data_IF_825868955242
#
_entry.id   IF_825868955242
#
_cell.length_a   1.000
_cell.length_b   1.000
_cell.length_c   1.000
_cell.angle_alpha   90.00
_cell.angle_beta   90.00
_cell.angle_gamma   90.00
#
_symmetry.space_group_name_H-M   'P 1'
#
loop_
_entity.id
_entity.type
_entity.pdbx_description
1 polymer ?
#
# COMPACT_ATOMS: atom_id res chain seq x y z
N UNK A 1 -18.40 -23.74 -1.28
CA UNK A 1 -18.43 -22.15 -1.65
C UNK A 1 -17.75 -21.30 -0.98
N UNK A 2 -16.72 -20.68 -1.56
CA UNK A 2 -15.63 -19.89 -0.99
C UNK A 2 -16.31 -18.74 0.18
N UNK A 3 -15.03 -18.74 1.52
CA UNK A 3 -15.89 -18.43 2.81
C UNK A 3 -16.00 -16.46 1.79
N UNK A 4 -14.96 -15.87 0.97
CA UNK A 4 -14.76 -14.53 0.69
C UNK A 4 -14.95 -14.99 -1.14
N UNK A 5 -14.74 -13.29 -1.39
CA UNK A 5 -15.16 -12.53 -2.56
C UNK A 5 -14.25 -12.14 -2.90
N UNK A 6 -13.88 -11.14 -2.05
CA UNK A 6 -12.78 -9.81 -2.59
C UNK A 6 -11.91 -10.24 -1.41
N UNK A 7 -10.45 -9.92 -2.05
CA UNK A 7 -9.18 -9.93 -0.85
C UNK A 7 -8.42 -8.35 -1.48
N UNK A 8 -8.47 -7.70 -0.32
CA UNK A 8 -7.59 -6.78 -0.62
C UNK A 8 -6.25 -6.90 0.05
N UNK A 9 -5.39 -6.28 -0.48
CA UNK A 9 -4.15 -6.09 0.42
C UNK A 9 -3.56 -4.59 0.01
N UNK A 10 -2.41 -4.33 1.60
CA UNK A 10 -1.25 -3.38 1.37
C UNK A 10 -0.42 -3.17 0.45
N UNK A 11 0.74 -2.37 0.15
CA UNK A 11 0.94 -2.64 -0.61
C UNK A 11 3.03 -3.22 0.30
N UNK A 12 3.17 -1.63 0.67
CA UNK A 12 4.59 -1.18 1.09
C UNK A 12 4.85 -2.44 2.68
N UNK A 13 5.46 -3.48 2.70
CA UNK A 13 6.25 -4.57 3.77
C UNK A 13 5.11 -6.00 3.45
N UNK A 14 3.93 -5.85 2.16
CA UNK A 14 3.08 -6.68 2.09
C UNK A 14 3.15 -7.52 0.56
N UNK A 15 3.09 -6.63 -0.05
CA UNK A 15 3.10 -7.47 -1.83
C UNK A 15 4.61 -6.72 -2.14
N UNK A 16 5.83 -5.42 -1.75
CA UNK A 16 6.76 -4.90 -1.90
C UNK A 16 7.38 -4.41 -0.58
N UNK A 17 8.76 -4.64 -0.90
CA UNK A 17 9.45 -4.50 0.09
C UNK A 17 10.85 -4.00 -0.18
N UNK A 18 11.84 -3.17 0.75
CA UNK A 18 12.72 -2.56 0.59
C UNK A 18 14.46 -3.27 1.06
N UNK A 19 15.32 -3.78 0.94
CA UNK A 19 16.31 -4.02 1.89
C UNK A 19 16.49 -3.46 3.30
N UNK A 20 16.30 -2.35 3.38
CA UNK A 20 16.51 -1.23 4.56
C UNK A 20 15.12 -1.43 5.10
N UNK A 21 14.08 -2.01 4.84
CA UNK A 21 12.59 -1.60 5.23
C UNK A 21 12.12 -0.59 4.96
N UNK A 22 12.29 0.35 4.13
CA UNK A 22 12.14 1.71 4.03
C UNK A 22 11.07 1.64 2.60
N UNK A 23 9.60 2.33 3.01
CA UNK A 23 8.69 2.70 2.52
C UNK A 23 9.55 3.82 1.18
N UNK A 24 8.49 3.85 -0.03
CA UNK A 24 8.78 4.60 -1.00
C UNK A 24 8.50 6.40 -0.36
N UNK A 25 7.42 6.83 0.52
CA UNK A 25 7.57 8.20 0.87
C UNK A 25 9.01 8.39 1.69
N UNK A 26 9.83 7.73 2.64
CA UNK A 26 11.39 8.01 3.04
C UNK A 26 12.31 7.82 2.06
N UNK A 27 11.99 6.83 1.21
CA UNK A 27 13.27 6.78 -0.16
C UNK A 27 13.41 8.74 -0.92
N UNK A 28 12.01 8.76 -1.17
CA UNK A 28 11.83 10.00 -2.16
C UNK A 28 12.06 11.05 -1.10
N UNK A 29 11.59 11.11 0.11
CA UNK A 29 12.03 12.69 0.93
C UNK A 29 13.30 12.49 1.13
N UNK A 30 14.09 11.18 1.49
CA UNK A 30 15.62 11.29 1.64
C UNK A 30 16.26 11.93 0.57
N UNK A 31 15.72 11.17 -0.99
CA UNK A 31 16.59 11.65 -2.34
C UNK A 31 16.11 13.05 -2.55
N UNK A 32 14.99 13.23 -2.12
CA UNK A 32 15.19 14.95 -2.75
C UNK A 32 15.12 16.19 -1.90
N UNK A 33 15.21 15.96 -0.26
CA UNK A 33 15.38 17.11 0.63
C UNK A 33 17.00 16.89 1.24
N UNK A 34 17.47 15.78 0.81
CA UNK A 34 18.84 15.10 1.45
C UNK A 34 18.85 15.26 2.98
N UNK A 35 17.10 14.44 3.54
CA UNK A 35 17.23 14.30 4.59
C UNK A 35 16.12 13.11 5.16
N UNK A 36 16.51 12.04 5.88
CA UNK A 36 16.27 11.01 6.63
C UNK A 36 15.39 10.88 7.83
N UNK A 37 15.28 12.36 8.22
CA UNK A 37 14.28 12.70 9.01
C UNK A 37 12.92 13.55 8.81
N UNK A 38 12.66 13.67 7.16
CA UNK A 38 11.20 14.69 6.78
C UNK A 38 10.09 13.94 7.13
N UNK A 39 9.85 12.36 6.98
CA UNK A 39 9.20 11.81 6.91
C UNK A 39 8.44 11.34 8.36
N UNK A 40 9.46 11.47 9.74
CA UNK A 40 9.14 10.87 10.58
C UNK A 40 8.42 12.06 11.27
N UNK A 41 9.43 13.12 10.83
CA UNK A 41 8.94 14.70 11.64
C UNK A 41 7.69 15.10 11.00
N UNK A 42 7.00 14.70 9.86
CA UNK A 42 5.83 14.78 9.28
C UNK A 42 4.82 14.15 9.58
N UNK A 43 5.38 12.71 10.01
CA UNK A 43 4.31 11.80 10.63
C UNK A 43 4.04 12.35 11.98
N UNK A 44 4.78 12.61 12.53
CA UNK A 44 4.68 13.38 14.12
C UNK A 44 3.73 14.27 13.94
N UNK A 45 3.94 14.98 13.09
CA UNK A 45 2.51 16.24 12.71
C UNK A 45 1.69 16.04 12.50
N UNK A 46 1.34 15.21 11.83
CA UNK A 46 -0.04 14.61 11.57
C UNK A 46 -0.63 13.68 12.63
N UNK A 47 0.27 12.95 13.51
CA UNK A 47 -0.48 12.18 14.43
C UNK A 47 -0.88 13.18 15.55
N UNK A 48 -0.51 13.99 15.67
CA UNK A 48 -0.58 15.58 16.74
C UNK A 48 -1.35 16.23 16.00
N UNK A 49 -2.15 16.23 15.31
CA UNK A 49 -3.05 16.57 14.43
C UNK A 49 -2.71 18.67 13.98
N UNK A 50 -1.23 18.38 13.96
CA UNK A 50 -0.75 19.81 13.65
C UNK A 50 -1.26 20.24 11.56
N UNK A 51 -1.29 19.00 10.77
CA UNK A 51 -1.47 18.98 9.99
C UNK A 51 -2.18 17.87 9.55
N UNK A 52 -2.84 17.80 8.23
CA UNK A 52 -3.87 16.52 7.92
C UNK A 52 -3.10 15.65 6.80
N UNK A 53 -3.31 14.71 6.12
CA UNK A 53 -2.95 13.82 5.22
C UNK A 53 -2.63 14.62 4.34
N UNK A 54 -3.31 15.29 3.64
CA UNK A 54 -3.49 15.71 2.15
C UNK A 54 -2.32 17.17 2.50
N UNK A 55 -2.51 17.95 3.28
CA UNK A 55 -1.21 18.77 4.05
C UNK A 55 0.13 17.92 3.83
N UNK A 56 0.56 16.96 4.62
CA UNK A 56 1.51 15.98 4.26
C UNK A 56 2.30 15.48 3.25
N UNK A 57 1.09 14.91 2.05
CA UNK A 57 1.41 14.95 0.95
C UNK A 57 1.73 15.77 -0.14
N UNK A 58 0.77 16.84 0.11
CA UNK A 58 1.88 18.26 -0.30
C UNK A 58 2.68 18.92 -0.34
N UNK A 59 3.26 18.72 1.47
CA UNK A 59 4.69 19.13 1.54
C UNK A 59 5.70 18.11 0.86
N UNK A 60 5.74 16.93 1.03
CA UNK A 60 6.52 15.79 0.32
C UNK A 60 6.92 16.09 -1.27
N UNK A 61 5.61 16.60 -1.38
CA UNK A 61 5.53 16.48 -2.84
C UNK A 61 5.73 18.08 -3.39
N UNK A 62 5.61 19.28 -2.70
CA UNK A 62 6.24 20.47 -2.61
C UNK A 62 7.94 20.21 -2.91
N UNK A 63 8.31 19.81 -1.53
CA UNK A 63 9.91 19.81 -1.43
C UNK A 63 10.43 18.70 -2.90
N UNK A 64 9.78 17.64 -3.55
CA UNK A 64 10.51 17.23 -4.51
C UNK A 64 10.28 17.79 -5.89
N UNK A 65 8.84 18.51 -6.08
CA UNK A 65 8.65 19.73 -7.24
C UNK A 65 9.89 20.95 -7.01
N UNK A 66 10.08 21.27 -5.81
CA UNK A 66 11.42 22.25 -5.47
C UNK A 66 12.73 21.71 -6.17
N UNK A 67 12.59 20.31 -5.72
CA UNK A 67 14.07 20.00 -6.40
C UNK A 67 14.10 19.46 -7.57
N UNK A 68 13.06 19.89 -8.68
CA UNK A 68 12.85 19.57 -10.07
C UNK A 68 12.68 18.15 -10.56
N UNK A 69 12.19 17.05 -9.55
CA UNK A 69 11.97 16.01 -9.54
C UNK A 69 11.27 15.36 -10.89
N UNK A 70 11.93 14.45 -11.53
CA UNK A 70 11.94 13.71 -12.64
C UNK A 70 11.33 12.37 -12.34
N UNK A 71 10.54 11.96 -13.45
CA UNK A 71 10.18 10.76 -13.53
C UNK A 71 11.24 9.55 -13.40
N UNK A 72 12.45 9.81 -13.91
CA UNK A 72 13.73 8.85 -14.07
C UNK A 72 14.27 9.11 -13.17
N UNK A 73 14.45 9.98 -12.60
CA UNK A 73 15.06 10.53 -11.30
C UNK A 73 14.18 9.61 -9.93
N UNK A 74 12.72 9.41 -9.82
CA UNK A 74 11.91 8.82 -9.27
C UNK A 74 12.07 7.22 -9.13
N UNK A 75 12.20 6.87 -10.39
CA UNK A 75 12.48 5.24 -10.71
C UNK A 75 13.77 5.02 -10.61
N UNK A 76 14.85 5.86 -10.19
CA UNK A 76 16.17 5.65 -10.06
C UNK A 76 16.63 5.63 -8.37
N UNK A 77 15.32 6.56 -7.65
CA UNK A 77 15.43 6.46 -6.63
C UNK A 77 15.41 5.31 -5.78
N UNK A 78 13.76 4.19 -6.60
CA UNK A 78 12.70 3.00 -5.93
C UNK A 78 13.43 2.32 -6.54
N UNK A 79 14.69 1.98 -7.23
CA UNK A 79 15.14 1.06 -7.73
C UNK A 79 15.46 -0.07 -6.95
N UNK A 80 15.74 -0.20 -5.75
CA UNK A 80 16.06 -0.93 -4.75
C UNK A 80 14.45 -1.93 -4.25
N UNK A 81 13.42 -1.35 -4.27
CA UNK A 81 12.36 -2.03 -4.47
C UNK A 81 11.77 -3.23 -5.08
N UNK A 82 11.40 -3.95 -4.11
CA UNK A 82 11.35 -5.45 -4.82
C UNK A 82 9.98 -5.74 -4.55
N UNK A 83 9.54 -6.89 -5.64
CA UNK A 83 8.34 -7.67 -5.25
C UNK A 83 9.00 -8.76 -3.57
N UNK A 84 7.72 -9.11 -3.19
CA UNK A 84 7.83 -10.14 -2.36
C UNK A 84 8.01 -11.24 -2.61
N UNK A 85 8.67 -12.69 -2.26
CA UNK A 85 8.43 -13.92 -3.05
C UNK A 85 7.28 -14.54 -3.71
N UNK A 86 7.30 -14.92 -4.93
CA UNK A 86 6.02 -15.53 -5.03
C UNK A 86 4.80 -14.78 -5.28
N UNK A 87 4.56 -13.61 -5.29
CA UNK A 87 3.74 -12.50 -5.68
C UNK A 87 2.84 -12.81 -6.69
N UNK A 88 3.41 -13.01 -7.85
CA UNK A 88 3.26 -13.20 -8.77
C UNK A 88 2.07 -14.57 -9.03
N UNK A 89 2.45 -15.54 -8.70
CA UNK A 89 2.39 -16.92 -8.44
C UNK A 89 0.67 -16.87 -7.83
N UNK A 90 0.74 -16.22 -6.51
CA UNK A 90 -0.03 -15.98 -5.33
C UNK A 90 -0.87 -15.01 -6.52
N UNK A 91 -1.08 -13.91 -6.81
CA UNK A 91 -1.98 -13.11 -7.20
C UNK A 91 -2.72 -13.90 -8.21
N UNK A 92 -2.02 -14.91 -9.38
CA UNK A 92 -2.48 -15.49 -10.20
C UNK A 92 -3.38 -16.92 -9.93
N UNK A 93 -3.20 -17.39 -8.87
CA UNK A 93 -3.64 -18.53 -8.06
C UNK A 93 -4.82 -17.96 -7.33
N UNK A 94 -4.93 -17.13 -6.93
CA UNK A 94 -6.04 -16.45 -6.17
C UNK A 94 -7.06 -16.17 -7.18
N UNK A 95 -6.68 -15.83 -8.11
CA UNK A 95 -7.54 -14.91 -9.76
C UNK A 95 -7.93 -15.98 -10.44
N UNK A 96 -7.50 -17.44 -10.09
CA UNK A 96 -7.71 -18.79 -10.45
C UNK A 96 -8.82 -19.13 -9.47
N UNK A 97 -8.54 -19.02 -8.76
CA UNK A 97 -10.05 -19.51 -7.36
C UNK A 97 -10.95 -18.71 -7.31
N UNK A 98 -10.97 -17.51 -8.70
CA UNK A 98 -12.01 -16.96 -8.73
C UNK A 98 -12.30 -15.42 -7.92
N UNK A 99 -11.04 -15.31 -6.76
CA UNK A 99 -11.58 -13.52 -5.66
C UNK A 99 -11.42 -13.02 -6.53
N UNK A 100 -11.72 -11.68 -6.26
CA UNK A 100 -11.42 -10.29 -6.88
C UNK A 100 -10.32 -9.63 -5.95
N UNK A 101 -9.47 -8.69 -6.47
CA UNK A 101 -8.75 -8.58 -5.63
C UNK A 101 -8.50 -6.80 -5.94
N UNK A 102 -8.23 -6.41 -4.74
CA UNK A 102 -7.79 -5.32 -4.45
C UNK A 102 -6.37 -4.84 -3.74
N UNK A 103 -6.53 -3.61 -4.44
CA UNK A 103 -5.37 -2.66 -3.85
C UNK A 103 -5.46 -1.35 -2.48
N UNK A 104 -5.36 -1.33 -1.31
CA UNK A 104 -5.71 0.02 -0.29
C UNK A 104 -4.44 0.29 -0.11
N UNK A 105 -3.78 1.57 -0.12
CA UNK A 105 -2.11 1.25 0.21
C UNK A 105 -2.11 2.74 0.16
N UNK A 106 -1.44 3.49 0.96
CA UNK A 106 -0.98 5.15 0.64
C UNK A 106 0.65 4.93 -0.43
N UNK A 107 0.67 4.02 -0.40
CA UNK A 107 2.19 3.91 -1.72
C UNK A 107 1.97 4.89 -3.01
N UNK A 108 2.47 4.76 -3.60
CA UNK A 108 2.25 5.63 -4.72
C UNK A 108 2.28 4.43 -6.26
N UNK A 109 1.50 5.16 -7.15
CA UNK A 109 0.85 4.42 -8.22
C UNK A 109 2.57 3.81 -8.75
N UNK A 110 3.54 4.73 -9.24
CA UNK A 110 4.44 4.87 -10.21
C UNK A 110 5.58 3.40 -9.47
N UNK A 111 4.91 2.53 -8.29
CA UNK A 111 5.74 1.43 -7.59
C UNK A 111 5.08 0.29 -8.05
N UNK A 112 3.73 0.50 -8.54
CA UNK A 112 3.11 -0.70 -8.80
C UNK A 112 3.03 -0.84 -10.44
N UNK A 113 2.90 0.65 -11.19
CA UNK A 113 4.04 0.44 -12.43
C UNK A 113 4.93 -0.36 -12.79
N UNK A 114 5.85 0.01 -11.85
CA UNK A 114 7.18 -0.63 -12.29
C UNK A 114 7.73 -2.16 -11.80
N UNK A 115 7.21 -2.26 -11.21
CA UNK A 115 7.13 -3.82 -10.08
C UNK A 115 6.16 -4.62 -10.45
N UNK A 116 4.89 -4.32 -10.94
CA UNK A 116 3.95 -5.77 -11.75
C UNK A 116 2.72 -4.60 -11.92
N UNK A 117 3.37 -3.81 -13.40
CA UNK A 117 2.70 -3.41 -14.74
C UNK A 117 1.41 -4.23 -15.03
N UNK A 118 1.62 -5.29 -14.82
CA UNK A 118 0.35 -6.40 -15.30
C UNK A 118 -0.30 -7.16 -14.26
N UNK A 119 -0.63 -5.96 -13.46
CA UNK A 119 -1.44 -6.60 -12.07
C UNK A 119 -2.72 -7.48 -12.39
N UNK A 120 -3.18 -8.13 -11.93
CA UNK A 120 -4.24 -8.26 -11.49
C UNK A 120 -5.33 -7.73 -10.84
N UNK A 121 -5.46 -6.77 -10.66
CA UNK A 121 -5.92 -5.98 -9.43
C UNK A 121 -7.30 -5.70 -10.31
N UNK A 122 -8.68 -5.46 -9.93
CA UNK A 122 -9.86 -5.18 -10.00
C UNK A 122 -10.02 -3.58 -9.14
N UNK A 123 -9.26 -3.38 -8.03
CA UNK A 123 -9.74 -2.22 -7.69
C UNK A 123 -8.28 -1.57 -7.34
N UNK A 124 -7.94 -0.43 -7.31
CA UNK A 124 -6.68 0.45 -6.74
C UNK A 124 -6.58 1.39 -5.62
N UNK A 125 -6.38 1.47 -5.05
CA UNK A 125 -6.40 3.00 -4.26
C UNK A 125 -4.86 3.09 -4.49
N UNK A 126 -4.59 3.93 -4.94
CA UNK A 126 -3.14 4.87 -4.51
C UNK A 126 -2.61 6.14 -4.87
N UNK A 127 -1.77 6.66 -3.80
CA UNK A 127 -1.70 8.06 -4.45
C UNK A 127 -1.28 8.03 -5.82
N UNK A 128 -1.41 9.31 -6.61
CA UNK A 128 -1.17 9.01 -7.91
C UNK A 128 -0.31 10.19 -8.92
N UNK A 129 1.40 10.11 -8.87
CA UNK A 129 1.66 11.10 -9.44
C UNK A 129 1.67 11.43 -10.67
N UNK A 130 1.48 12.63 -10.71
CA UNK A 130 1.50 13.96 -11.83
C UNK A 130 2.59 14.44 -13.05
N UNK A 131 3.13 13.87 -13.91
CA UNK A 131 3.70 13.91 -14.85
C UNK A 131 3.66 15.13 -16.27
N UNK A 132 3.98 15.80 -16.35
CA UNK A 132 4.09 16.90 -17.28
C UNK A 132 4.56 15.73 -18.73
N UNK A 133 4.72 16.61 -20.06
CA UNK A 133 5.21 15.88 -21.61
C UNK A 133 6.60 15.64 -21.51
N UNK A 134 7.21 16.06 -20.84
CA UNK A 134 8.25 16.23 -20.33
C UNK A 134 9.22 15.34 -19.80
N UNK A 135 7.86 14.62 -18.54
CA UNK A 135 8.04 13.92 -17.15
C UNK A 135 8.71 14.16 -16.03
N UNK A 136 8.88 15.99 -16.32
CA UNK A 136 8.98 16.36 -14.64
C UNK A 136 7.80 16.31 -14.30
N UNK A 137 8.08 16.41 -12.88
CA UNK A 137 6.74 15.99 -11.53
C UNK A 137 6.32 17.11 -11.98
N UNK A 138 5.07 17.46 -11.40
CA UNK A 138 3.93 18.40 -11.55
C UNK A 138 2.83 18.37 -10.41
N UNK A 139 2.71 17.42 -9.72
CA UNK A 139 1.82 17.09 -8.78
C UNK A 139 1.40 15.54 -7.89
N UNK A 140 0.52 15.41 -7.22
CA UNK A 140 0.25 14.35 -6.58
C UNK A 140 -1.36 14.47 -6.51
N UNK A 141 -2.19 13.20 -6.98
CA UNK A 141 -3.55 13.06 -6.60
C UNK A 141 -3.57 12.14 -4.87
N UNK A 142 -3.45 12.84 -3.90
CA UNK A 142 -3.59 12.39 -2.49
C UNK A 142 -4.96 11.33 -3.02
N UNK A 143 -4.95 9.62 -2.22
CA UNK A 143 -6.26 9.39 -1.41
C UNK A 143 -6.07 9.67 -0.15
N UNK A 144 -7.38 9.49 0.47
CA UNK A 144 -7.86 9.54 1.63
C UNK A 144 -7.69 8.41 2.81
N UNK A 145 -6.99 7.46 1.68
CA UNK A 145 -7.08 5.84 2.18
C UNK A 145 -5.90 5.41 2.49
N UNK A 146 -4.58 5.98 3.22
CA UNK A 146 -4.02 5.79 3.79
C UNK A 146 -3.76 5.47 5.53
N UNK A 147 -3.44 6.55 6.20
CA UNK A 147 -3.28 6.11 8.03
C UNK A 147 -4.44 6.00 8.60
N UNK A 148 -5.24 6.77 8.20
CA UNK A 148 -6.75 6.68 9.00
C UNK A 148 -7.83 6.04 7.62
N UNK A 149 -7.46 5.67 6.57
CA UNK A 149 -9.16 5.31 5.98
C UNK A 149 -9.22 4.20 5.12
N UNK A 150 -8.24 3.06 5.40
CA UNK A 150 -8.12 1.96 4.89
C UNK A 150 -9.86 1.16 5.16
N UNK A 151 -9.97 0.95 6.27
CA UNK A 151 -11.49 0.33 6.42
C UNK A 151 -12.51 1.12 5.07
N UNK A 152 -12.32 2.40 5.26
CA UNK A 152 -13.71 2.97 4.44
C UNK A 152 -13.30 2.36 3.03
N UNK A 153 -11.98 2.50 2.27
CA UNK A 153 -11.41 2.30 1.17
C UNK A 153 -12.26 0.50 1.32
N UNK A 154 -12.28 -0.36 2.00
CA UNK A 154 -13.04 -1.58 1.79
C UNK A 154 -14.55 -1.63 1.45
N UNK A 155 -14.78 -1.08 2.46
CA UNK A 155 -16.58 -0.24 2.57
C UNK A 155 -17.14 0.15 1.08
N UNK A 156 -16.02 1.13 0.38
CA UNK A 156 -16.25 1.39 -0.37
C UNK A 156 -16.07 0.13 -2.23
N UNK A 157 -14.88 -0.11 -1.53
CA UNK A 157 -15.35 -1.74 -3.23
C UNK A 157 -15.89 -2.11 -2.92
N UNK A 158 -16.12 -3.43 -1.90
CA UNK A 158 -17.11 -3.89 -1.24
C UNK A 158 -18.57 -3.66 -1.70
N UNK A 159 -18.86 -2.23 -1.37
CA UNK A 159 -20.50 -1.53 -1.45
C UNK A 159 -20.41 -1.59 -3.43
N UNK A 160 -19.47 -1.21 -4.22
CA UNK A 160 -19.42 -0.66 -5.61
C UNK A 160 -19.09 -2.28 -5.94
N UNK A 161 -18.96 -3.54 -5.65
CA UNK A 161 -18.72 -4.85 -5.88
C UNK A 161 -20.00 -5.55 -5.78
N UNK A 162 -20.78 -5.23 -4.76
CA UNK A 162 -22.28 -5.76 -4.39
C UNK A 162 -21.90 -7.18 -3.19
N UNK A 163 -20.38 -7.04 -2.80
CA UNK A 163 -19.77 -8.05 -1.88
C UNK A 163 -20.18 -7.72 -0.72
N UNK A 164 -20.74 -8.15 0.27
CA UNK A 164 -20.86 -7.99 1.81
C UNK A 164 -19.48 -8.30 2.05
N UNK A 165 -19.34 -6.97 3.47
CA UNK A 165 -17.76 -6.41 4.03
C UNK A 165 -17.46 -7.73 4.82
N UNK A 166 -18.42 -9.15 5.42
CA UNK A 166 -17.97 -10.15 5.89
C UNK A 166 -17.47 -11.55 5.24
N UNK A 167 -17.20 -10.86 3.95
CA UNK A 167 -17.30 -11.82 2.42
C UNK A 167 -15.87 -10.98 1.76
N UNK A 168 -15.35 -10.09 2.68
CA UNK A 168 -13.95 -9.25 2.66
C UNK A 168 -12.97 -9.83 3.04
N UNK A 169 -11.59 -10.03 2.14
CA UNK A 169 -10.40 -9.98 3.32
C UNK A 169 -9.51 -9.29 2.86
N UNK A 170 -8.57 -8.29 4.22
CA UNK A 170 -7.36 -7.83 4.35
C UNK A 170 -6.33 -8.59 4.27
N UNK A 171 -5.18 -8.02 3.62
CA UNK A 171 -3.93 -8.71 3.66
C UNK A 171 -2.82 -7.07 4.24
N UNK A 172 -2.34 -7.20 5.04
CA UNK A 172 -1.55 -6.19 5.57
C UNK A 172 -0.25 -6.70 6.53
N UNK A 173 0.68 -5.59 6.54
CA UNK A 173 1.91 -5.80 7.42
C UNK A 173 2.07 -4.24 8.64
N UNK A 174 0.96 -3.44 8.49
CA UNK A 174 1.77 -2.05 9.92
C UNK A 174 0.63 -1.62 10.22
N UNK A 175 1.06 -0.67 11.18
CA UNK A 175 -0.01 -0.12 12.13
C UNK A 175 -1.26 0.22 11.21
N UNK A 176 -1.31 1.17 10.18
CA UNK A 176 -2.47 1.73 9.41
C UNK A 176 -3.43 0.32 8.38
N UNK A 177 -2.70 -0.62 9.19
CA UNK A 177 -3.34 -1.87 8.83
C UNK A 177 -4.80 -2.53 9.89
N UNK A 178 -5.01 -1.90 10.90
CA UNK A 178 -5.28 -2.25 12.13
C UNK A 178 -7.05 -1.98 11.80
N UNK A 179 -7.30 -0.98 11.11
CA UNK A 179 -8.73 -0.49 11.09
C UNK A 179 -9.67 -1.42 10.03
N UNK A 180 -8.96 -1.30 9.52
CA UNK A 180 -9.41 -2.22 7.92
C UNK A 180 -9.18 -3.57 8.51
N UNK A 181 -8.43 -4.24 8.72
CA UNK A 181 -8.23 -5.90 9.61
C UNK A 181 -9.16 -5.93 10.68
N UNK A 182 -9.87 -5.33 11.20
CA UNK A 182 -10.93 -5.05 12.38
C UNK A 182 -12.51 -4.94 11.64
N UNK A 183 -12.51 -4.27 10.17
CA UNK A 183 -13.48 -4.10 9.55
C UNK A 183 -13.90 -5.64 8.19
N UNK A 184 -12.94 -6.11 7.93
CA UNK A 184 -12.63 -7.06 7.22
C UNK A 184 -13.43 -8.51 7.87
N UNK A 185 -14.45 -9.29 6.76
CA UNK A 185 -14.35 -10.45 7.67
C UNK A 185 -13.44 -11.39 7.93
N UNK A 186 -12.09 -11.22 7.27
CA UNK A 186 -11.33 -12.01 7.58
C UNK A 186 -9.88 -11.31 7.40
N UNK A 187 -8.55 -11.11 8.07
CA UNK A 187 -7.50 -10.38 8.22
C UNK A 187 -6.40 -11.89 8.45
N UNK A 188 -5.61 -11.03 7.78
CA UNK A 188 -3.90 -11.82 7.82
C UNK A 188 -3.28 -10.56 8.08
N UNK A 189 -2.28 -10.79 9.52
CA UNK A 189 -1.24 -10.16 9.33
C UNK A 189 0.05 -10.72 8.86
N UNK A 190 0.45 -10.05 7.38
CA UNK A 190 1.65 -10.76 6.66
C UNK A 190 3.25 -10.12 7.19
N UNK A 191 3.74 -10.63 8.09
CA UNK A 191 5.11 -10.19 8.41
C UNK A 191 5.23 -8.78 9.57
N UNK A 192 4.12 -9.15 10.57
CA UNK A 192 3.43 -7.78 11.16
C UNK A 192 4.88 -6.65 11.36
N UNK A 193 4.48 -6.03 11.17
CA UNK A 193 5.83 -4.63 11.75
C UNK A 193 5.31 -4.11 13.56
N UNK A 194 3.92 -4.26 13.59
CA UNK A 194 3.37 -4.01 15.07
C UNK A 194 2.49 -5.01 15.56
N UNK A 195 2.52 -5.40 17.36
CA UNK A 195 1.71 -6.37 17.70
C UNK A 195 0.21 -5.43 17.76
N UNK A 196 -0.19 -4.79 17.49
CA UNK A 196 -1.13 -4.22 17.46
C UNK A 196 -2.48 -5.01 16.53
N UNK A 197 -1.41 -4.92 15.20
CA UNK A 197 -2.23 -5.62 13.84
C UNK A 197 -1.77 -7.31 14.24
N UNK A 198 -1.08 -8.19 14.45
CA UNK A 198 -0.88 -9.26 15.07
C UNK A 198 -2.14 -9.59 15.80
N UNK A 199 -2.55 -8.52 17.27
CA UNK A 199 -3.65 -8.66 18.11
C UNK A 199 -4.86 -9.35 17.81
N UNK A 200 -5.16 -8.10 16.35
CA UNK A 200 -6.39 -8.13 15.41
C UNK A 200 -6.58 -9.03 14.32
N UNK A 201 -5.77 -9.14 13.65
CA UNK A 201 -5.89 -10.25 12.66
C UNK A 201 -6.63 -11.60 12.85
N UNK A 202 -7.12 -12.45 11.92
CA UNK A 202 -7.58 -13.77 12.45
C UNK A 202 -6.45 -14.64 12.44
N UNK A 203 -5.34 -14.47 11.43
CA UNK A 203 -3.95 -15.13 11.35
C UNK A 203 -3.20 -14.34 11.16
N UNK A 204 -2.06 -14.82 11.58
CA UNK A 204 -0.14 -14.11 11.21
C UNK A 204 0.63 -14.94 10.57
N UNK A 205 0.93 -14.86 9.38
CA UNK A 205 1.81 -15.21 8.43
C UNK A 205 3.48 -14.86 8.52
N UNK A 206 4.26 -15.70 8.57
CA UNK A 206 5.92 -15.32 8.49
C UNK A 206 6.11 -15.32 7.78
N UNK A 207 7.23 -15.75 6.45
CA UNK A 207 7.50 -16.10 5.64
C UNK A 207 8.32 -14.59 4.63
N UNK A 208 8.93 -15.48 3.43
CA UNK A 208 9.43 -14.54 2.34
C UNK A 208 8.80 -14.62 1.49
N UNK A 209 7.47 -15.69 1.50
CA UNK A 209 6.67 -16.26 -0.07
C UNK A 209 5.38 -15.49 0.45
N UNK A 210 5.11 -14.73 -0.45
CA UNK A 210 3.44 -14.54 -0.39
C UNK A 210 2.91 -15.91 -0.38
N UNK A 211 2.76 -16.93 -1.29
CA UNK A 211 2.51 -18.15 -1.25
C UNK A 211 1.87 -18.41 -0.14
N UNK A 212 2.50 -18.51 0.88
CA UNK A 212 1.86 -18.60 2.43
C UNK A 212 0.34 -18.34 2.83
N UNK A 213 0.02 -17.44 2.18
CA UNK A 213 -1.27 -17.41 2.55
C UNK A 213 -2.23 -18.07 1.84
N UNK A 214 -2.11 -18.40 0.93
CA UNK A 214 -2.62 -19.90 -0.09
C UNK A 214 -3.41 -20.45 0.70
N UNK A 215 -3.21 -21.50 1.35
CA UNK A 215 -3.86 -22.25 2.34
C UNK A 215 -5.33 -21.51 2.89
N UNK A 216 -5.38 -20.39 3.15
CA UNK A 216 -6.18 -19.45 4.21
C UNK A 216 -7.72 -18.95 3.15
N UNK A 217 -7.30 -19.28 1.92
CA UNK A 217 -7.82 -19.05 0.56
C UNK A 217 -8.25 -19.98 -0.30
N UNK A 218 -9.68 -21.03 0.12
CA UNK A 218 -9.91 -22.56 -0.13
C UNK A 218 -9.96 -22.15 -1.77
#
# INVERSE_FOLDING_TARGET
MRPYDLICFDVDGTLVVHPEEKIVWEILNTRFTGSDTVNRTRYEHYRSGRITYAQWVALDVGDWLAAGATRSEILAAIEDLRLVGGVHGTLAELRRRGYKLGIISGTLDIVIETLLPEHPFDDVFLNKLLFDEKNALVGCHATPYDVDGKARALREIAAREGIPIERCAFVGDAFNDVEVAREAGFSIAFNPKCRELSDVCNIVVRGNDLAAILPHFP
#
